data_IF_085087072040
#
_entry.id   IF_085087072040
#
_cell.length_a   1.000
_cell.length_b   1.000
_cell.length_c   1.000
_cell.angle_alpha   90.00
_cell.angle_beta   90.00
_cell.angle_gamma   90.00
#
_symmetry.space_group_name_H-M   'P 1'
#
loop_
_entity.id
_entity.type
_entity.pdbx_description
1 polymer ?
#
# COMPACT_ATOMS: atom_id res chain seq x y z
N UNK A 1 0.60 -7.49 20.51
CA UNK A 1 -0.39 -6.94 21.47
C UNK A 1 -0.13 -6.58 22.81
N UNK A 2 1.24 -7.29 23.27
CA UNK A 2 1.70 -7.06 24.61
C UNK A 2 2.60 -5.98 24.79
N UNK A 3 3.56 -5.54 23.51
CA UNK A 3 4.98 -4.61 23.56
C UNK A 3 4.33 -2.84 23.13
N UNK A 4 2.72 -2.52 22.60
CA UNK A 4 2.11 -1.63 22.74
C UNK A 4 2.39 -0.88 21.07
N UNK A 5 2.41 0.59 21.04
CA UNK A 5 2.93 1.24 20.11
C UNK A 5 4.64 1.51 19.84
N UNK A 6 5.05 1.03 21.12
CA UNK A 6 6.83 1.48 20.70
C UNK A 6 6.93 -0.27 20.12
N UNK A 7 6.50 -1.22 20.45
CA UNK A 7 6.75 -2.88 19.62
C UNK A 7 6.55 -2.58 18.77
N UNK A 8 5.62 -2.20 17.75
CA UNK A 8 5.14 -2.23 16.47
C UNK A 8 6.19 -1.27 15.71
N UNK A 9 6.58 -0.10 16.50
CA UNK A 9 7.55 0.81 15.72
C UNK A 9 8.59 -0.24 15.52
N UNK A 10 9.44 -0.49 16.75
CA UNK A 10 10.76 -1.47 16.44
C UNK A 10 10.29 -2.44 15.59
N UNK A 11 9.44 -3.28 15.60
CA UNK A 11 9.12 -4.50 14.62
C UNK A 11 9.51 -4.07 13.06
N UNK A 12 8.63 -2.86 12.74
CA UNK A 12 8.98 -2.25 11.68
C UNK A 12 9.75 -1.91 11.32
N UNK A 13 10.66 -1.09 11.95
CA UNK A 13 12.77 -0.59 11.60
C UNK A 13 13.40 -1.84 11.69
N UNK A 14 12.67 -2.98 12.08
CA UNK A 14 14.10 -4.33 11.91
C UNK A 14 13.26 -4.90 10.40
N UNK A 15 12.15 -4.88 9.86
CA UNK A 15 11.19 -5.53 9.04
C UNK A 15 12.22 -4.29 7.92
N UNK A 16 12.08 -3.11 8.14
CA UNK A 16 12.62 -2.30 7.20
C UNK A 16 13.98 -2.66 6.87
N UNK A 17 14.67 -2.64 7.96
CA UNK A 17 16.57 -2.64 7.93
C UNK A 17 16.98 -3.80 6.64
N UNK A 18 15.36 -5.25 7.30
CA UNK A 18 15.90 -6.50 6.03
C UNK A 18 15.24 -6.28 4.58
N UNK A 19 14.47 -5.74 4.91
CA UNK A 19 13.87 -5.51 3.07
C UNK A 19 14.78 -4.46 2.57
N UNK A 20 15.53 -3.42 3.15
CA UNK A 20 16.35 -2.64 2.46
C UNK A 20 17.92 -3.46 1.84
N UNK A 21 18.14 -4.31 2.85
CA UNK A 21 19.44 -5.11 2.72
C UNK A 21 18.97 -6.02 1.35
N UNK A 22 17.98 -6.61 1.60
CA UNK A 22 17.53 -7.06 0.24
C UNK A 22 17.39 -6.40 -1.19
N UNK A 23 16.76 -5.33 -0.96
CA UNK A 23 16.59 -4.11 -1.74
C UNK A 23 17.74 -3.99 -2.56
N UNK A 24 18.84 -3.49 -1.71
CA UNK A 24 20.15 -3.26 -2.37
C UNK A 24 20.92 -4.35 -3.16
N UNK A 25 20.77 -6.21 -2.15
CA UNK A 25 20.97 -6.45 -3.00
C UNK A 25 20.81 -7.14 -4.71
N UNK A 26 19.24 -7.10 -4.83
CA UNK A 26 18.58 -6.82 -5.75
C UNK A 26 19.02 -5.98 -7.05
N UNK A 27 18.91 -4.75 -6.11
CA UNK A 27 19.59 -3.40 -7.38
C UNK A 27 20.92 -3.58 -7.98
N UNK A 28 21.54 -4.32 -7.16
CA UNK A 28 22.95 -4.55 -7.51
C UNK A 28 23.32 -5.49 -8.75
N UNK A 29 22.36 -6.58 -8.47
CA UNK A 29 21.79 -7.60 -9.30
C UNK A 29 21.43 -7.54 -10.36
N UNK A 30 20.37 -6.36 -10.73
CA UNK A 30 19.88 -6.06 -11.92
C UNK A 30 20.96 -5.06 -12.77
N UNK A 31 21.68 -4.50 -12.08
CA UNK A 31 23.18 -3.65 -12.84
C UNK A 31 23.80 -4.56 -13.34
N UNK A 32 24.00 -5.87 -12.35
CA UNK A 32 25.27 -6.92 -12.38
C UNK A 32 24.44 -8.25 -13.93
N UNK A 33 23.47 -7.68 -14.44
CA UNK A 33 22.55 -9.13 -14.69
C UNK A 33 23.09 -9.53 -16.36
N UNK A 34 23.51 -7.96 -16.81
CA UNK A 34 23.97 -7.93 -18.40
C UNK A 34 24.39 -6.56 -18.94
N UNK A 35 25.26 -6.18 -19.99
CA UNK A 35 25.86 -5.24 -20.45
C UNK A 35 25.12 -4.15 -20.15
N UNK A 36 25.40 -2.88 -20.17
CA UNK A 36 24.58 -1.76 -20.12
C UNK A 36 23.77 -1.61 -21.73
N UNK A 37 24.44 -1.62 -22.57
CA UNK A 37 23.81 -1.92 -24.04
C UNK A 37 22.87 -2.52 -24.16
N UNK A 38 22.98 -3.72 -23.31
CA UNK A 38 22.12 -4.82 -23.89
C UNK A 38 20.59 -4.56 -22.69
N UNK A 39 21.14 -4.23 -21.39
CA UNK A 39 19.93 -3.31 -21.21
C UNK A 39 19.26 -2.55 -21.61
N UNK A 40 19.79 -2.15 -22.48
CA UNK A 40 18.66 -0.37 -23.40
C UNK A 40 18.40 -0.84 -24.20
N UNK A 41 18.70 -2.18 -25.17
CA UNK A 41 18.18 -2.15 -26.18
C UNK A 41 16.76 -3.12 -26.06
N UNK A 42 16.81 -3.59 -24.90
CA UNK A 42 15.76 -4.84 -24.50
C UNK A 42 15.10 -4.36 -23.25
N UNK A 43 14.87 -2.77 -23.14
CA UNK A 43 14.32 -2.65 -21.89
C UNK A 43 13.55 -1.26 -22.70
N UNK A 44 11.78 -1.04 -22.68
CA UNK A 44 11.28 0.23 -23.46
C UNK A 44 12.27 1.09 -23.32
N UNK A 45 12.72 1.76 -24.39
CA UNK A 45 12.77 3.42 -24.19
C UNK A 45 12.06 4.55 -23.44
N UNK A 46 10.96 4.19 -22.97
CA UNK A 46 10.30 4.87 -22.43
C UNK A 46 10.92 5.03 -21.19
N UNK A 47 10.96 3.88 -20.28
CA UNK A 47 11.51 4.04 -18.89
C UNK A 47 12.41 4.89 -18.72
N UNK A 48 13.50 5.49 -19.53
CA UNK A 48 14.07 6.11 -19.09
C UNK A 48 13.90 7.84 -19.20
N UNK A 49 13.29 7.98 -19.41
CA UNK A 49 12.31 8.96 -19.69
C UNK A 49 12.07 9.69 -18.08
N UNK A 50 12.19 10.89 -17.98
CA UNK A 50 12.42 11.90 -17.06
C UNK A 50 10.48 12.24 -16.92
N UNK A 51 10.14 12.51 -18.30
CA UNK A 51 8.62 12.66 -18.63
C UNK A 51 7.76 11.50 -19.13
N UNK A 52 6.75 11.76 -18.50
CA UNK A 52 5.45 10.37 -18.78
C UNK A 52 5.65 10.39 -20.45
N UNK A 53 5.66 9.31 -20.69
CA UNK A 53 5.16 9.11 -22.49
C UNK A 53 3.78 8.45 -22.30
N UNK A 54 3.42 9.29 -22.44
CA UNK A 54 1.55 8.80 -22.83
C UNK A 54 1.31 8.21 -23.67
N UNK A 55 1.15 7.02 -23.87
CA UNK A 55 0.30 6.44 -25.06
C UNK A 55 -0.94 6.07 -24.52
N UNK A 56 -1.66 7.22 -25.40
CA UNK A 56 -3.00 7.34 -25.71
C UNK A 56 -4.10 6.12 -26.36
N UNK A 57 -2.87 5.63 -27.11
CA UNK A 57 -3.62 4.46 -28.19
C UNK A 57 -3.58 3.14 -27.37
N UNK A 58 -2.50 2.91 -26.62
CA UNK A 58 -2.05 2.22 -25.74
C UNK A 58 -3.55 1.53 -24.63
N UNK A 59 -3.07 2.92 -24.07
CA UNK A 59 -4.10 3.07 -23.22
C UNK A 59 -5.82 2.84 -23.19
N UNK A 60 -6.34 3.33 -24.54
CA UNK A 60 -7.33 3.18 -24.84
C UNK A 60 -7.54 1.63 -25.55
N UNK A 61 -6.68 0.95 -26.19
CA UNK A 61 -7.05 -0.71 -26.40
C UNK A 61 -6.78 -1.63 -25.92
N UNK A 62 -5.64 -1.31 -24.71
CA UNK A 62 -5.21 -2.44 -23.72
C UNK A 62 -6.80 -3.09 -23.30
N UNK A 63 -7.50 -4.21 -23.98
CA UNK A 63 -8.29 -4.73 -23.64
C UNK A 63 -8.95 -4.07 -22.36
N UNK A 64 -10.53 -3.35 -22.68
CA UNK A 64 -11.38 -3.19 -21.28
C UNK A 64 -11.43 -4.33 -20.79
N UNK A 65 -11.14 -4.74 -19.53
CA UNK A 65 -11.52 -4.80 -18.59
C UNK A 65 -11.44 -3.60 -17.38
N UNK A 66 -11.98 -2.92 -18.15
CA UNK A 66 -12.64 -0.93 -17.60
C UNK A 66 -12.19 -0.48 -16.61
N UNK A 67 -10.49 -0.73 -16.60
CA UNK A 67 -9.62 -0.35 -15.28
C UNK A 67 -8.87 0.80 -15.76
N UNK A 68 -8.28 0.66 -16.80
CA UNK A 68 -7.21 0.92 -16.65
C UNK A 68 -7.28 2.40 -17.92
N UNK A 69 -8.01 2.78 -18.17
CA UNK A 69 -8.44 4.15 -18.73
C UNK A 69 -8.51 4.94 -17.56
N UNK A 70 -8.80 4.72 -16.55
CA UNK A 70 -8.88 5.47 -14.92
C UNK A 70 -7.33 5.71 -14.16
N UNK A 71 -6.09 4.62 -14.86
CA UNK A 71 -4.89 4.59 -14.42
C UNK A 71 -4.46 5.90 -14.03
N UNK A 72 -4.83 6.81 -15.26
CA UNK A 72 -4.04 7.98 -15.86
C UNK A 72 -5.04 9.21 -14.26
N UNK A 73 -6.23 8.77 -14.83
CA UNK A 73 -7.03 9.36 -13.44
C UNK A 73 -6.60 9.04 -12.23
N UNK A 74 -6.26 7.80 -11.98
CA UNK A 74 -5.87 7.24 -10.54
C UNK A 74 -4.76 7.57 -10.01
N UNK A 75 -3.42 7.71 -11.06
CA UNK A 75 -1.94 8.51 -11.01
C UNK A 75 -2.28 9.80 -10.70
N UNK A 76 -2.87 10.64 -11.16
CA UNK A 76 -3.26 11.93 -10.96
C UNK A 76 -4.00 11.94 -9.52
N UNK A 77 -5.25 11.45 -9.62
CA UNK A 77 -5.64 10.90 -7.85
C UNK A 77 -4.63 11.14 -6.43
N UNK A 78 -3.66 9.98 -7.28
CA UNK A 78 -2.84 9.40 -5.88
C UNK A 78 -1.96 10.58 -5.70
N UNK A 79 -1.43 11.40 -6.55
CA UNK A 79 -0.44 12.32 -6.51
C UNK A 79 -0.93 13.58 -5.76
N UNK A 80 -2.30 13.63 -6.44
CA UNK A 80 -3.23 14.73 -6.12
C UNK A 80 -4.10 14.71 -4.27
N UNK A 81 -3.84 13.12 -4.12
CA UNK A 81 -3.95 12.73 -2.85
C UNK A 81 -2.94 12.55 -1.92
N UNK A 82 -1.98 12.49 -2.52
CA UNK A 82 -0.53 12.72 -1.60
C UNK A 82 -0.50 13.97 -1.18
N UNK A 83 -0.76 15.02 -2.37
CA UNK A 83 -0.44 16.33 -2.46
C UNK A 83 -1.54 16.94 -1.07
N UNK A 84 -2.58 16.73 -1.27
CA UNK A 84 -4.19 17.15 -0.51
C UNK A 84 -3.96 16.44 0.80
N UNK A 85 -3.62 15.31 0.57
CA UNK A 85 -3.02 14.88 2.30
C UNK A 85 -2.15 15.11 3.18
N UNK A 86 -1.02 15.65 2.28
CA UNK A 86 -0.13 16.03 2.95
C UNK A 86 0.06 17.89 3.54
N UNK A 87 -1.13 18.03 2.53
CA UNK A 87 -1.37 19.43 3.11
C UNK A 87 -2.86 19.94 3.80
N UNK A 88 -3.79 18.78 4.16
CA UNK A 88 -4.54 18.02 4.73
C UNK A 88 -4.10 18.02 6.15
N UNK A 89 -5.37 18.47 7.54
CA UNK A 89 -4.85 18.37 8.66
C UNK A 89 -4.99 16.82 8.88
N UNK A 90 -4.77 16.04 10.15
CA UNK A 90 -4.42 14.81 10.80
C UNK A 90 -5.91 14.19 10.27
N UNK A 91 -5.02 12.81 9.19
CA UNK A 91 -6.00 11.55 8.79
C UNK A 91 -6.59 10.97 10.19
N UNK A 92 -7.86 10.17 9.65
CA UNK A 92 -8.66 9.67 10.34
C UNK A 92 -7.98 7.69 10.39
N UNK A 93 -6.64 8.03 10.56
CA UNK A 93 -5.84 6.77 9.93
C UNK A 93 -5.19 6.51 11.10
N UNK A 94 -4.74 5.27 11.66
CA UNK A 94 -4.24 4.47 12.64
C UNK A 94 -2.01 5.18 12.84
N UNK A 95 -2.08 5.27 11.63
CA UNK A 95 -0.29 6.39 10.99
C UNK A 95 -0.27 7.74 12.07
N UNK A 96 -1.75 8.37 12.03
CA UNK A 96 -1.92 9.50 12.69
C UNK A 96 -1.16 9.68 14.43
N UNK A 97 -0.89 8.43 15.08
CA UNK A 97 -0.50 7.98 16.15
C UNK A 97 0.69 8.36 16.26
N UNK A 98 1.32 7.83 15.03
CA UNK A 98 2.68 7.99 15.12
C UNK A 98 3.55 9.66 15.13
N UNK A 99 2.54 10.73 14.59
CA UNK A 99 3.07 11.50 14.72
C UNK A 99 2.73 12.39 16.36
N UNK A 100 1.61 12.00 16.70
CA UNK A 100 0.68 12.36 17.97
C UNK A 100 1.85 11.93 19.25
N UNK A 101 2.42 10.70 18.80
CA UNK A 101 3.33 10.00 19.86
C UNK A 101 4.89 10.96 19.93
N UNK A 102 4.71 11.39 18.78
CA UNK A 102 6.35 12.19 18.70
C UNK A 102 6.83 13.47 19.90
N UNK A 103 7.78 13.66 20.27
CA UNK A 103 8.23 14.40 21.49
C UNK A 103 7.90 15.77 21.49
N UNK A 104 8.41 16.20 20.18
CA UNK A 104 7.69 17.82 19.96
C UNK A 104 7.02 17.63 18.21
N UNK A 105 6.57 19.05 17.58
CA UNK A 105 6.58 19.26 16.55
C UNK A 105 7.48 19.42 15.89
N UNK A 106 8.95 19.64 16.00
CA UNK A 106 9.70 19.42 15.66
C UNK A 106 10.18 17.79 14.71
N UNK A 107 10.08 17.19 15.59
CA UNK A 107 10.23 15.73 15.84
C UNK A 107 9.02 14.89 14.64
N UNK A 108 8.28 15.36 14.64
CA UNK A 108 6.93 14.97 13.84
C UNK A 108 7.10 15.24 12.50
N UNK A 109 7.85 16.76 11.84
CA UNK A 109 8.07 16.84 10.83
C UNK A 109 9.41 15.74 10.76
N UNK A 110 10.36 15.68 11.07
CA UNK A 110 11.75 14.90 10.75
C UNK A 110 11.15 13.22 10.46
N UNK A 111 10.27 12.66 11.44
CA UNK A 111 9.71 11.51 11.14
C UNK A 111 8.64 11.54 9.84
N UNK A 112 7.90 12.30 9.16
CA UNK A 112 7.38 13.13 8.02
C UNK A 112 8.40 12.64 6.95
N UNK A 113 9.77 13.39 7.12
CA UNK A 113 10.92 13.89 6.32
C UNK A 113 11.46 12.47 5.85
N UNK A 114 11.92 11.79 6.54
CA UNK A 114 12.41 10.35 7.02
C UNK A 114 11.71 9.31 6.29
N UNK A 115 9.92 9.45 6.15
CA UNK A 115 9.54 8.49 5.38
C UNK A 115 9.35 8.53 4.14
N UNK A 116 9.39 9.95 3.37
CA UNK A 116 9.42 10.63 2.23
C UNK A 116 10.56 10.01 1.82
N UNK A 117 12.13 10.02 2.42
CA UNK A 117 13.27 9.38 1.73
C UNK A 117 13.60 8.34 1.91
N UNK A 118 12.76 7.40 3.10
CA UNK A 118 12.91 5.88 3.19
C UNK A 118 11.84 5.24 2.12
N UNK A 119 10.95 5.99 1.32
CA UNK A 119 10.33 5.40 0.11
C UNK A 119 11.14 5.34 -1.12
N UNK A 120 11.97 6.07 -1.66
CA UNK A 120 13.01 6.41 -2.47
C UNK A 120 13.42 5.03 -2.84
N UNK A 121 14.32 3.99 -2.22
CA UNK A 121 14.60 3.06 -2.31
C UNK A 121 13.55 1.91 -3.22
N UNK A 122 12.38 2.09 -2.44
CA UNK A 122 11.59 0.93 -3.30
C UNK A 122 11.31 1.56 -4.78
N UNK A 123 11.06 2.48 -5.03
CA UNK A 123 11.17 2.83 -6.83
C UNK A 123 12.14 2.31 -7.32
N UNK A 124 13.64 2.40 -6.85
CA UNK A 124 15.00 1.77 -7.37
C UNK A 124 14.50 0.10 -7.46
N UNK A 125 14.05 -0.38 -6.42
CA UNK A 125 13.97 -1.89 -6.51
C UNK A 125 12.59 -2.61 -7.53
N UNK A 126 11.66 -1.54 -7.26
CA UNK A 126 10.57 -2.00 -8.44
C UNK A 126 10.86 -2.21 -9.97
N UNK A 127 11.81 -0.85 -10.47
CA UNK A 127 12.43 -0.75 -11.43
C UNK A 127 13.87 -1.92 -11.22
N UNK A 128 14.28 -2.33 -10.65
CA UNK A 128 15.87 -3.36 -10.59
C UNK A 128 14.87 -4.76 -10.95
N UNK A 129 13.45 -4.94 -10.23
CA UNK A 129 13.17 -6.56 -10.31
C UNK A 129 11.68 -5.88 -11.90
N UNK A 130 11.70 -5.09 -12.33
CA UNK A 130 11.37 -5.07 -14.01
C UNK A 130 12.46 -5.26 -14.64
N UNK A 131 13.36 -5.02 -14.79
CA UNK A 131 15.14 -5.17 -15.73
C UNK A 131 15.00 -6.57 -15.38
N UNK A 132 15.17 -7.07 -14.40
CA UNK A 132 15.79 -8.78 -14.00
C UNK A 132 14.59 -9.56 -14.70
N UNK A 133 13.37 -9.18 -14.62
CA UNK A 133 12.42 -9.70 -15.28
C UNK A 133 12.47 -9.72 -16.68
N UNK A 134 12.55 -8.63 -17.56
CA UNK A 134 12.90 -8.73 -18.72
C UNK A 134 13.92 -9.61 -19.31
N UNK A 135 15.29 -9.39 -18.99
CA UNK A 135 16.58 -9.59 -18.83
C UNK A 135 16.43 -11.19 -18.60
N UNK A 136 15.79 -11.89 -18.07
CA UNK A 136 15.72 -13.20 -17.86
C UNK A 136 14.55 -13.71 -18.50
N UNK A 137 12.98 -13.26 -18.00
CA UNK A 137 11.87 -14.02 -18.45
C UNK A 137 11.06 -13.32 -19.55
N UNK A 138 11.62 -12.45 -20.28
CA UNK A 138 11.57 -12.07 -21.54
C UNK A 138 9.83 -11.05 -21.69
N UNK A 139 9.57 -10.75 -20.59
CA UNK A 139 7.83 -10.79 -19.83
C UNK A 139 7.36 -11.75 -20.03
N UNK A 140 7.66 -12.78 -20.57
CA UNK A 140 6.47 -14.31 -20.89
C UNK A 140 5.75 -14.71 -19.54
N UNK A 141 6.18 -14.15 -18.42
CA UNK A 141 4.93 -14.22 -17.06
C UNK A 141 3.60 -14.19 -17.36
N UNK A 142 3.28 -15.19 -17.16
CA UNK A 142 1.66 -15.11 -17.13
C UNK A 142 0.96 -14.04 -16.68
N UNK A 143 1.01 -13.97 -15.48
CA UNK A 143 0.94 -12.74 -14.47
C UNK A 143 1.60 -11.88 -14.07
N UNK A 144 1.99 -10.95 -14.48
CA UNK A 144 2.74 -9.94 -14.05
C UNK A 144 3.32 -9.48 -12.72
N UNK A 145 1.97 -9.57 -11.53
CA UNK A 145 2.20 -9.89 -10.07
C UNK A 145 3.30 -10.87 -9.80
N UNK A 146 2.88 -11.87 -9.98
CA UNK A 146 4.60 -13.23 -9.69
C UNK A 146 5.88 -12.95 -9.57
N UNK A 147 5.85 -11.50 -10.33
CA UNK A 147 7.70 -11.15 -10.72
C UNK A 147 8.26 -10.57 -9.68
N UNK A 148 7.84 -9.93 -8.93
CA UNK A 148 8.26 -9.91 -7.52
C UNK A 148 8.57 -11.07 -6.53
N UNK A 149 8.27 -12.33 -6.69
CA UNK A 149 8.11 -13.44 -5.90
C UNK A 149 9.48 -14.02 -6.71
N UNK A 150 8.95 -14.26 -7.65
CA UNK A 150 10.40 -15.47 -8.34
C UNK A 150 11.35 -14.91 -8.08
N UNK A 151 11.79 -13.12 -8.77
CA UNK A 151 12.66 -12.27 -8.73
C UNK A 151 13.43 -12.74 -7.33
N UNK A 152 12.55 -12.53 -6.07
CA UNK A 152 12.84 -12.77 -4.56
C UNK A 152 13.72 -14.16 -4.45
N UNK A 153 13.02 -15.00 -5.00
CA UNK A 153 12.98 -16.56 -4.96
C UNK A 153 14.35 -16.94 -5.13
N UNK A 154 14.95 -16.12 -6.62
CA UNK A 154 15.83 -16.52 -7.70
C UNK A 154 16.85 -16.04 -7.63
N UNK A 155 17.04 -14.29 -7.37
CA UNK A 155 18.18 -13.61 -6.87
C UNK A 155 18.69 -13.22 -5.60
N UNK A 156 17.94 -13.58 -4.67
CA UNK A 156 18.64 -13.53 -3.16
C UNK A 156 19.11 -14.25 -3.13
N UNK A 157 20.50 -14.65 -2.20
CA UNK A 157 21.09 -15.59 -1.55
C UNK A 157 20.29 -16.08 -0.64
N UNK A 158 20.42 -17.63 -0.21
CA UNK A 158 19.97 -18.41 1.21
C UNK A 158 20.61 -18.00 2.23
N UNK A 159 19.65 -17.91 2.61
CA UNK A 159 19.64 -16.67 4.42
C UNK A 159 18.91 -15.54 3.85
N UNK A 160 19.29 -14.37 3.49
CA UNK A 160 19.12 -13.20 2.92
C UNK A 160 17.58 -13.15 1.93
N UNK A 161 17.47 -14.44 1.30
CA UNK A 161 16.21 -14.49 0.93
C UNK A 161 14.97 -14.79 1.76
N UNK A 162 15.39 -15.92 3.03
CA UNK A 162 14.92 -16.37 4.33
C UNK A 162 14.51 -15.21 4.78
N UNK A 163 15.32 -14.27 5.10
CA UNK A 163 14.98 -13.24 5.91
C UNK A 163 14.07 -12.11 5.31
N UNK A 164 14.47 -11.64 3.96
CA UNK A 164 13.26 -10.75 3.22
C UNK A 164 11.99 -11.62 3.04
N UNK A 165 11.53 -13.02 2.61
CA UNK A 165 10.43 -13.12 2.86
C UNK A 165 9.47 -13.39 4.40
N UNK A 166 10.14 -13.50 5.27
CA UNK A 166 9.94 -13.36 6.65
C UNK A 166 9.74 -11.81 6.79
N UNK A 167 10.11 -11.12 6.44
CA UNK A 167 10.61 -9.41 6.55
C UNK A 167 8.92 -9.13 5.59
N UNK A 168 8.84 -9.46 4.53
CA UNK A 168 7.57 -9.56 3.93
C UNK A 168 6.10 -9.80 4.60
N UNK A 169 6.09 -11.24 5.06
CA UNK A 169 5.29 -11.65 5.50
C UNK A 169 4.45 -11.07 6.24
N UNK A 170 6.06 -10.83 7.61
CA UNK A 170 5.82 -9.60 8.77
C UNK A 170 5.22 -8.17 8.76
N UNK A 171 5.41 -8.11 7.49
CA UNK A 171 4.97 -6.46 7.08
C UNK A 171 3.60 -6.33 6.63
N UNK A 172 2.93 -7.61 5.87
CA UNK A 172 1.70 -8.20 5.61
C UNK A 172 1.18 -8.17 6.72
N UNK A 173 1.54 -8.75 7.70
CA UNK A 173 0.78 -9.23 8.65
C UNK A 173 0.35 -7.70 9.66
N UNK A 174 1.69 -6.82 9.82
CA UNK A 174 1.53 -5.86 10.42
C UNK A 174 -0.18 -5.22 9.86
N UNK A 175 0.25 -5.09 8.60
CA UNK A 175 -0.83 -4.76 7.77
C UNK A 175 -2.32 -4.82 7.95
N UNK A 176 -2.74 -6.07 8.03
CA UNK A 176 -3.35 -7.17 7.83
C UNK A 176 -3.87 -6.82 9.17
N UNK A 177 -3.82 -7.20 10.04
CA UNK A 177 -3.58 -7.01 11.85
C UNK A 177 -4.47 -5.13 11.86
N UNK A 178 -3.88 -4.66 11.43
CA UNK A 178 -4.25 -3.35 12.03
C UNK A 178 -5.37 -2.81 10.37
N UNK A 179 -5.46 -3.28 9.48
CA UNK A 179 -6.76 -3.39 9.61
C UNK A 179 -8.21 -3.53 9.51
N UNK A 180 -7.84 -4.91 10.24
CA UNK A 180 -8.83 -5.44 10.64
C UNK A 180 -9.36 -5.74 12.00
N UNK A 181 -7.92 -5.37 12.73
CA UNK A 181 -8.78 -4.27 14.11
C UNK A 181 -9.32 -3.24 14.08
N UNK A 182 -8.98 -2.12 12.87
CA UNK A 182 -9.40 -0.77 12.52
C UNK A 182 -11.11 -1.05 12.17
N UNK A 183 -11.48 -1.83 11.14
CA UNK A 183 -12.62 -2.04 10.72
C UNK A 183 -13.71 -3.20 11.53
N UNK A 184 -12.75 -3.98 12.55
CA UNK A 184 -14.33 -4.33 13.37
C UNK A 184 -14.44 -3.51 14.67
N UNK A 185 -13.39 -2.23 14.98
CA UNK A 185 -13.37 -1.27 16.07
C UNK A 185 -14.91 -0.26 15.45
N UNK A 186 -14.52 0.00 14.06
CA UNK A 186 -16.16 1.28 13.10
C UNK A 186 -17.10 0.18 13.56
N UNK A 187 -17.37 -1.16 13.43
CA UNK A 187 -18.40 -1.73 13.47
C UNK A 187 -19.05 -1.86 15.01
N UNK A 188 -17.84 -2.33 16.25
CA UNK A 188 -18.33 -2.61 17.61
C UNK A 188 -18.59 -0.70 17.64
N UNK A 189 -17.66 0.13 17.46
CA UNK A 189 -18.58 1.50 17.83
C UNK A 189 -19.30 2.01 17.35
N UNK A 190 -19.41 2.40 16.37
CA UNK A 190 -20.39 2.97 15.45
C UNK A 190 -21.18 2.38 15.22
N UNK A 191 -22.10 1.03 14.83
CA UNK A 191 -22.58 0.33 15.00
C UNK A 191 -22.76 -0.39 16.06
N UNK A 192 -22.27 -1.56 16.60
CA UNK A 192 -22.76 -2.12 17.78
C UNK A 192 -23.18 -1.16 19.42
N UNK A 193 -21.99 -0.33 19.25
CA UNK A 193 -22.33 0.14 21.14
C UNK A 193 -23.11 1.88 20.98
N UNK A 194 -23.24 2.50 19.75
CA UNK A 194 -23.30 3.26 19.22
C UNK A 194 -25.49 3.20 19.45
N UNK A 195 -25.75 1.77 17.90
CA UNK A 195 -26.97 2.07 17.51
C UNK A 195 -27.92 0.88 18.28
N UNK A 196 -26.93 0.12 18.49
CA UNK A 196 -27.66 -1.68 19.05
C UNK A 196 -27.60 -1.96 20.31
N UNK A 197 -26.46 -1.50 21.20
CA UNK A 197 -26.41 -1.28 22.22
C UNK A 197 -25.64 -0.69 22.91
N UNK A 198 -26.18 0.82 23.00
CA UNK A 198 -25.58 1.75 24.41
C UNK A 198 -25.12 1.59 25.31
N UNK A 199 -25.22 0.92 26.19
CA UNK A 199 -24.91 0.36 27.82
C UNK A 199 -23.81 -0.79 27.38
N UNK A 200 -23.60 -1.53 26.88
CA UNK A 200 -22.73 -2.76 26.54
C UNK A 200 -21.58 -2.58 27.57
N UNK A 201 -21.14 -3.25 28.27
CA UNK A 201 -19.72 -3.09 29.10
C UNK A 201 -18.81 -3.33 28.16
N UNK A 202 -17.75 -2.91 28.78
CA UNK A 202 -16.03 -3.35 27.98
C UNK A 202 -15.75 -4.47 27.23
N UNK A 203 -16.10 -5.26 28.54
CA UNK A 203 -15.85 -6.66 28.19
C UNK A 203 -16.73 -7.67 27.12
N UNK A 204 -18.22 -7.03 27.07
CA UNK A 204 -18.79 -7.42 25.83
C UNK A 204 -18.30 -6.91 24.68
N UNK A 205 -18.25 -5.44 24.65
CA UNK A 205 -17.68 -4.80 23.39
C UNK A 205 -16.16 -5.51 22.77
N UNK A 206 -15.24 -6.20 23.71
CA UNK A 206 -14.14 -6.66 23.53
C UNK A 206 -14.58 -8.18 22.73
N UNK A 207 -15.53 -8.72 23.21
CA UNK A 207 -16.17 -10.16 22.74
C UNK A 207 -16.63 -9.30 21.69
N UNK A 208 -17.28 -8.44 21.19
CA UNK A 208 -17.81 -8.30 19.66
C UNK A 208 -17.27 -7.80 19.17
N UNK A 209 -15.71 -7.13 19.40
CA UNK A 209 -14.84 -6.91 18.54
C UNK A 209 -13.97 -8.09 18.08
N UNK A 210 -13.68 -9.19 18.46
CA UNK A 210 -13.38 -10.42 18.50
C UNK A 210 -14.17 -11.06 17.26
N UNK A 211 -15.31 -10.90 16.98
CA UNK A 211 -16.46 -11.44 16.19
C UNK A 211 -16.66 -10.95 15.21
N UNK A 212 -16.48 -10.03 14.78
CA UNK A 212 -16.88 -8.71 13.84
C UNK A 212 -15.20 -9.13 13.18
N UNK A 213 -13.95 -9.16 13.70
CA UNK A 213 -12.85 -8.89 13.21
C UNK A 213 -13.01 -11.36 12.79
N UNK A 214 -13.41 -11.85 13.46
CA UNK A 214 -13.36 -13.05 12.11
C UNK A 214 -14.46 -13.10 11.57
N UNK A 215 -15.49 -12.13 11.21
CA UNK A 215 -16.75 -12.23 10.37
C UNK A 215 -15.86 -11.40 8.79
N UNK A 216 -14.91 -10.26 8.98
CA UNK A 216 -14.65 -9.78 8.14
C UNK A 216 -13.37 -10.57 7.89
N UNK A 217 -13.08 -11.15 8.56
CA UNK A 217 -11.41 -11.85 7.40
C UNK A 217 -12.48 -12.93 6.96
N UNK A 218 -13.54 -13.76 7.61
CA UNK A 218 -14.02 -14.78 6.83
C UNK A 218 -14.78 -14.29 5.04
N UNK A 219 -15.23 -12.72 5.39
CA UNK A 219 -15.85 -12.29 4.18
C UNK A 219 -15.00 -11.67 2.74
N UNK A 220 -13.86 -11.24 3.92
CA UNK A 220 -12.37 -11.30 2.50
C UNK A 220 -11.94 -12.04 2.48
N UNK A 221 -11.86 -13.30 2.79
CA UNK A 221 -11.38 -14.66 2.62
C UNK A 221 -12.33 -15.30 1.20
N UNK A 222 -13.74 -14.83 1.78
CA UNK A 222 -14.53 -15.47 0.18
C UNK A 222 -14.65 -14.28 -0.66
N UNK A 223 -14.56 -12.94 -0.83
CA UNK A 223 -14.15 -12.04 -1.48
C UNK A 223 -12.82 -12.50 -2.48
N UNK A 224 -11.68 -12.51 -1.54
CA UNK A 224 -10.67 -13.35 -2.12
C UNK A 224 -10.85 -14.51 -2.84
N UNK A 225 -11.43 -15.44 -3.01
CA UNK A 225 -11.32 -16.30 -3.74
C UNK A 225 -12.41 -16.84 -4.88
N UNK A 226 -12.73 -15.34 -5.31
CA UNK A 226 -13.86 -15.25 -6.85
C UNK A 226 -12.67 -14.48 -7.46
N UNK A 227 -12.12 -13.99 -6.88
CA UNK A 227 -10.79 -12.33 -7.67
C UNK A 227 -10.15 -13.85 -8.57
N UNK A 228 -10.05 -13.07 -9.75
CA UNK A 228 -9.11 -13.83 -10.66
C UNK A 228 -7.60 -13.43 -10.75
N UNK A 229 -7.67 -11.88 -10.93
CA UNK A 229 -6.55 -11.19 -10.91
C UNK A 229 -6.53 -10.01 -9.68
N UNK A 230 -5.19 -9.58 -8.83
CA UNK A 230 -5.02 -8.68 -8.38
C UNK A 230 -5.45 -6.94 -8.80
N UNK A 231 -5.34 -7.48 -10.01
CA UNK A 231 -5.97 -5.99 -11.42
C UNK A 231 -7.51 -5.46 -10.92
N UNK A 232 -8.09 -6.36 -10.81
CA UNK A 232 -9.09 -6.71 -10.88
C UNK A 232 -10.32 -5.77 -9.31
N UNK A 233 -9.40 -6.58 -8.15
CA UNK A 233 -9.74 -6.07 -6.97
C UNK A 233 -9.13 -4.94 -7.21
N UNK A 234 -8.01 -4.31 -6.99
CA UNK A 234 -7.17 -2.98 -7.44
C UNK A 234 -8.52 -2.21 -7.64
N UNK A 235 -8.51 -2.33 -8.87
CA UNK A 235 -9.57 -1.66 -9.62
C UNK A 235 -10.91 -1.29 -9.24
N UNK A 236 -11.17 -2.49 -9.06
CA UNK A 236 -12.63 -2.25 -7.85
C UNK A 236 -12.24 -1.16 -6.63
N UNK A 237 -11.48 -1.72 -5.85
CA UNK A 237 -11.17 -0.72 -4.47
C UNK A 237 -11.37 0.64 -4.86
N UNK A 238 -10.53 0.48 -6.09
CA UNK A 238 -10.05 1.98 -6.20
C UNK A 238 -10.95 2.89 -6.82
N UNK A 239 -11.75 2.26 -7.59
CA UNK A 239 -12.84 3.29 -8.46
C UNK A 239 -13.99 3.52 -7.33
N UNK A 240 -14.33 2.49 -6.10
CA UNK A 240 -15.02 2.70 -5.53
C UNK A 240 -15.20 3.98 -4.22
N UNK A 241 -13.68 3.60 -3.67
CA UNK A 241 -13.16 4.22 -2.88
C UNK A 241 -12.32 5.44 -3.13
N UNK A 242 -11.89 5.32 -3.79
CA UNK A 242 -11.05 6.55 -4.68
C UNK A 242 -11.49 8.01 -4.81
N UNK A 243 -12.11 7.36 -5.37
CA UNK A 243 -13.37 9.10 -5.67
C UNK A 243 -14.14 9.74 -4.62
N UNK A 244 -15.01 8.63 -4.19
CA UNK A 244 -15.85 8.64 -2.63
C UNK A 244 -15.07 9.56 -1.39
N UNK A 245 -13.99 8.58 -1.20
CA UNK A 245 -13.41 8.87 -0.16
C UNK A 245 -12.72 10.03 -0.21
N UNK A 246 -11.60 10.33 -1.50
CA UNK A 246 -10.66 11.76 -0.98
C UNK A 246 -11.11 13.19 -1.10
N UNK A 247 -12.46 13.24 -1.97
CA UNK A 247 -13.30 14.51 -2.14
C UNK A 247 -13.22 14.77 -0.50
N UNK A 248 -14.31 13.98 0.36
CA UNK A 248 -14.90 14.54 1.51
C UNK A 248 -13.42 14.73 2.75
N UNK A 249 -13.06 14.00 2.52
CA UNK A 249 -11.59 13.82 3.21
C UNK A 249 -10.52 15.33 2.88
N UNK A 250 -10.20 15.87 1.85
CA UNK A 250 -10.24 17.21 1.59
C UNK A 250 -10.77 18.19 2.04
N UNK A 251 -12.24 18.36 1.34
CA UNK A 251 -13.61 19.51 1.63
C UNK A 251 -13.44 19.52 3.02
N UNK A 252 -13.30 18.44 3.57
CA UNK A 252 -13.61 18.88 5.24
C UNK A 252 -12.65 19.58 6.05
N UNK A 253 -11.10 19.92 5.60
CA UNK A 253 -10.15 20.94 5.84
C UNK A 253 -10.12 22.44 5.27
N UNK A 254 -10.47 22.46 4.09
CA UNK A 254 -10.47 23.55 3.36
C UNK A 254 -11.39 24.31 2.95
N UNK A 255 -12.78 23.97 3.70
CA UNK A 255 -14.28 24.12 3.49
C UNK A 255 -15.31 24.47 4.53
N UNK A 256 -15.33 25.32 5.32
CA UNK A 256 -16.12 25.87 6.41
C UNK A 256 -17.68 24.91 6.41
N UNK A 257 -17.84 25.12 5.41
CA UNK A 257 -19.71 24.84 5.05
C UNK A 257 -19.68 23.49 4.69
N UNK A 258 -18.67 22.77 4.92
CA UNK A 258 -18.50 21.09 4.69
C UNK A 258 -19.43 20.06 5.92
N UNK A 259 -20.31 20.00 5.66
CA UNK A 259 -21.01 19.33 7.10
C UNK A 259 -21.55 17.98 7.05
N UNK A 260 -22.17 17.00 7.91
CA UNK A 260 -22.10 15.82 8.26
C UNK A 260 -23.04 15.04 6.92
N UNK A 261 -24.35 15.79 6.29
CA UNK A 261 -24.87 15.62 4.88
C UNK A 261 -23.96 15.75 3.83
N UNK A 262 -22.59 16.97 3.50
CA UNK A 262 -22.17 17.12 2.67
C UNK A 262 -20.97 15.93 2.53
N UNK A 263 -21.09 14.70 3.74
CA UNK A 263 -19.64 14.11 3.58
C UNK A 263 -20.85 12.39 3.05
N UNK A 264 -21.93 12.71 3.35
CA UNK A 264 -22.50 11.46 3.05
C UNK A 264 -23.03 11.41 1.42
N UNK A 265 -22.96 12.25 0.36
CA UNK A 265 -23.53 11.84 -1.13
C UNK A 265 -22.22 11.78 -1.81
#
# INVERSE_FOLDING_TARGET
IAAGLFGVVLTNVIQFCIILVGSVILIAKAVSISDYQTIIQQVPPEWFSFIPQWDWQHLANWEISEGFRLFILMSLVWVAKGFFLAAGGPQQLYDMQRFLSARSPREACKAGMLWGAALTPMFMVSAAVGVIGIMKWGGKLTHPEHLYPVVIGTMLPIGIKGLVLAGLLSAFMSTFASTVNAGASYLVRDLYNNILRPKASNRELVRASRICSVLIIIAGILVGMQARNIDQIFGWIMMTLGTAVLMPNVLRWFWWRFDGFGYAV
#
